data_IF_416334830120
#
_entry.id   IF_416334830120
#
_cell.length_a   1.000
_cell.length_b   1.000
_cell.length_c   1.000
_cell.angle_alpha   90.00
_cell.angle_beta   90.00
_cell.angle_gamma   90.00
#
_symmetry.space_group_name_H-M   'P 1'
#
loop_
_entity.id
_entity.type
_entity.pdbx_description
1 polymer ?
#
# COMPACT_ATOMS: atom_id res chain seq x y z
N UNK A 1 9.98 -10.30 -23.80
CA UNK A 1 11.04 -9.90 -23.58
C UNK A 1 10.63 -8.67 -23.22
N UNK A 2 9.38 -7.46 -24.27
CA UNK A 2 9.54 -6.25 -23.39
C UNK A 2 9.10 -5.63 -22.04
N UNK A 3 7.93 -6.60 -21.19
CA UNK A 3 7.20 -6.28 -20.17
C UNK A 3 8.20 -6.78 -19.15
N UNK A 4 9.06 -7.55 -18.62
CA UNK A 4 9.64 -7.89 -17.82
C UNK A 4 10.89 -6.43 -17.69
N UNK A 5 11.66 -6.57 -19.46
CA UNK A 5 12.59 -4.97 -19.07
C UNK A 5 11.89 -3.90 -19.06
N UNK A 6 10.29 -3.86 -19.23
CA UNK A 6 10.16 -2.40 -19.21
C UNK A 6 9.92 -2.15 -17.44
N UNK A 7 9.03 -3.10 -16.73
CA UNK A 7 8.89 -3.23 -15.68
C UNK A 7 9.88 -3.16 -14.61
N UNK A 8 11.15 -3.42 -14.84
CA UNK A 8 12.72 -3.65 -14.14
C UNK A 8 13.29 -2.18 -14.35
N UNK A 9 12.89 -1.04 -15.43
CA UNK A 9 13.41 0.05 -15.60
C UNK A 9 12.23 0.87 -14.87
N UNK A 10 10.95 0.86 -14.66
CA UNK A 10 10.32 2.04 -14.18
C UNK A 10 10.23 1.23 -12.34
N UNK A 11 10.33 0.35 -12.45
CA UNK A 11 10.35 -0.08 -11.01
C UNK A 11 11.57 0.83 -10.71
N UNK A 12 13.08 0.51 -11.05
CA UNK A 12 14.26 1.45 -10.88
C UNK A 12 14.13 2.75 -10.93
N UNK A 13 13.36 3.68 -11.97
CA UNK A 13 13.41 4.86 -11.27
C UNK A 13 12.30 5.34 -10.54
N UNK A 14 10.81 4.72 -10.20
CA UNK A 14 10.53 4.59 -8.59
C UNK A 14 11.33 4.54 -7.63
N UNK A 15 12.37 3.61 -7.31
CA UNK A 15 13.60 3.54 -6.56
C UNK A 15 14.30 4.75 -6.39
N UNK A 16 14.49 5.20 -7.21
CA UNK A 16 16.00 5.79 -7.47
C UNK A 16 15.03 7.48 -6.77
N UNK A 17 13.72 7.80 -7.30
CA UNK A 17 12.97 8.65 -6.89
C UNK A 17 12.63 8.26 -5.50
N UNK A 18 12.02 7.74 -4.65
CA UNK A 18 11.79 7.08 -3.64
C UNK A 18 13.05 7.47 -2.64
N UNK A 19 14.20 6.88 -2.96
CA UNK A 19 15.80 7.57 -2.62
C UNK A 19 15.89 8.88 -2.24
N UNK A 20 14.94 9.54 -3.54
CA UNK A 20 16.01 10.88 -3.89
C UNK A 20 14.76 12.14 -2.78
N UNK A 21 13.61 11.52 -3.22
CA UNK A 21 12.70 12.70 -2.56
C UNK A 21 11.83 12.10 -1.47
N UNK A 22 12.07 10.95 -1.14
CA UNK A 22 11.27 10.01 -0.02
C UNK A 22 9.98 9.56 -0.08
N UNK A 23 9.27 8.78 0.50
CA UNK A 23 8.13 8.03 0.20
C UNK A 23 6.68 8.95 -0.78
N UNK A 24 6.76 10.14 0.17
CA UNK A 24 5.72 11.22 -0.14
C UNK A 24 5.33 10.96 -2.15
N UNK A 25 5.65 11.15 -3.29
CA UNK A 25 5.38 11.02 -4.05
C UNK A 25 4.96 9.33 -4.42
N UNK A 26 5.61 8.26 -3.99
CA UNK A 26 5.21 7.10 -4.46
C UNK A 26 4.05 6.38 -3.50
N UNK A 27 3.63 7.37 -2.32
CA UNK A 27 2.29 7.52 -1.32
C UNK A 27 1.37 7.61 -2.65
N UNK A 28 1.56 8.57 -2.35
CA UNK A 28 0.37 9.31 -3.78
C UNK A 28 0.13 9.01 -5.04
N UNK A 29 1.08 8.50 -5.59
CA UNK A 29 0.82 7.65 -6.71
C UNK A 29 -0.17 6.09 -6.46
N UNK A 30 0.48 5.56 -5.19
CA UNK A 30 0.17 4.06 -5.30
C UNK A 30 -1.41 4.55 -4.54
N UNK A 31 -1.37 5.54 -3.75
CA UNK A 31 -2.90 5.43 -3.27
C UNK A 31 -4.24 5.89 -4.40
N UNK A 32 -3.34 6.15 -5.41
CA UNK A 32 -4.22 6.58 -6.77
C UNK A 32 -4.73 5.51 -7.52
N UNK A 33 -3.76 4.66 -7.41
CA UNK A 33 -3.94 2.75 -8.02
C UNK A 33 -4.45 2.37 -6.93
N UNK A 34 -4.83 2.55 -5.65
CA UNK A 34 -4.95 1.27 -4.38
C UNK A 34 -7.06 0.55 -4.75
N UNK A 35 -7.08 -0.47 -5.38
CA UNK A 35 -7.72 -1.05 -5.52
C UNK A 35 -8.90 -1.06 -3.96
N UNK A 36 -10.40 -0.54 -4.46
CA UNK A 36 -11.25 -0.26 -3.20
C UNK A 36 -10.72 0.39 -2.39
N UNK A 37 -10.06 1.37 -1.91
CA UNK A 37 -9.63 2.58 -1.39
C UNK A 37 -11.36 3.42 -1.19
N UNK A 38 -12.15 3.33 -0.37
CA UNK A 38 -13.03 4.49 -0.23
C UNK A 38 -14.20 3.25 -0.27
N UNK A 39 -13.96 2.21 -0.26
CA UNK A 39 -15.10 1.05 -0.10
C UNK A 39 -15.10 0.08 1.30
N UNK A 40 -15.74 -0.75 1.35
CA UNK A 40 -15.66 -1.70 2.22
C UNK A 40 -15.14 -2.77 2.06
N UNK A 41 -14.07 -3.34 2.53
CA UNK A 41 -13.26 -4.46 2.67
C UNK A 41 -12.52 -5.27 4.21
N UNK A 42 -12.61 -6.61 3.76
CA UNK A 42 -11.87 -7.25 5.01
C UNK A 42 -10.96 -7.86 4.61
N UNK A 43 -9.95 -7.77 6.13
CA UNK A 43 -8.51 -7.87 6.16
C UNK A 43 -8.42 -8.91 7.24
N UNK A 44 -8.34 -10.45 7.04
CA UNK A 44 -8.22 -11.58 7.90
C UNK A 44 -9.65 -11.37 8.88
N UNK A 45 -9.72 -11.73 10.34
CA UNK A 45 -11.35 -11.20 11.08
C UNK A 45 -11.81 -9.72 10.70
N UNK A 46 -11.00 -9.26 10.52
CA UNK A 46 -11.42 -7.23 10.58
C UNK A 46 -12.61 -6.47 9.21
N UNK A 47 -13.09 -6.19 9.32
CA UNK A 47 -14.27 -5.63 8.36
C UNK A 47 -14.55 -4.12 8.89
N UNK A 48 -14.30 -3.22 7.70
CA UNK A 48 -14.41 -1.96 7.47
C UNK A 48 -14.71 -1.10 6.44
N UNK A 49 -14.48 0.23 6.10
CA UNK A 49 -14.30 0.79 5.43
C UNK A 49 -12.71 1.35 5.31
N UNK A 50 -12.38 1.27 3.93
CA UNK A 50 -10.76 1.21 3.42
C UNK A 50 -10.34 2.59 3.19
N UNK A 51 -9.93 3.28 4.34
CA UNK A 51 -10.05 4.83 4.51
C UNK A 51 -8.57 5.34 3.45
N UNK A 52 -7.83 4.69 3.71
CA UNK A 52 -6.32 4.79 3.14
C UNK A 52 -5.40 4.29 3.42
N UNK A 53 -3.95 4.74 3.67
CA UNK A 53 -3.15 3.74 4.22
C UNK A 53 -2.21 5.35 4.87
N UNK A 54 -1.49 4.47 6.00
CA UNK A 54 -0.37 5.77 6.25
C UNK A 54 1.26 6.10 5.65
N UNK A 55 1.70 7.06 6.79
CA UNK A 55 2.72 6.60 5.57
C UNK A 55 3.89 5.80 5.52
N UNK A 56 3.64 4.67 6.74
CA UNK A 56 4.30 3.51 6.26
C UNK A 56 3.30 2.64 5.30
N UNK A 57 2.57 2.64 4.55
CA UNK A 57 1.45 2.29 4.01
C UNK A 57 0.61 1.24 4.83
N UNK A 58 0.55 1.51 5.89
CA UNK A 58 -0.21 0.47 7.13
C UNK A 58 -1.69 0.82 6.54
N UNK A 59 -2.59 -0.06 6.58
CA UNK A 59 -4.07 0.28 5.98
C UNK A 59 -4.69 0.42 7.74
N UNK A 60 -5.50 1.63 7.25
CA UNK A 60 -6.43 2.54 8.13
C UNK A 60 -7.64 2.05 7.23
N UNK A 61 -7.99 1.06 8.46
CA UNK A 61 -9.62 0.75 8.14
C UNK A 61 -10.34 1.20 9.16
N UNK A 62 -11.30 1.67 8.41
CA UNK A 62 -12.45 2.31 10.31
C UNK A 62 -13.75 1.39 9.57
N UNK A 63 -13.53 0.65 10.99
CA UNK A 63 -15.20 0.21 11.56
C UNK A 63 -16.46 1.00 12.32
N UNK A 64 -17.18 0.87 12.53
CA UNK A 64 -18.07 1.06 13.35
C UNK A 64 -17.48 1.71 14.36
N UNK A 65 -16.89 1.26 15.36
CA UNK A 65 -16.42 2.19 16.76
C UNK A 65 -15.14 2.27 16.89
N UNK A 66 -13.84 2.08 15.91
CA UNK A 66 -12.86 2.76 16.12
C UNK A 66 -12.10 2.92 14.56
N UNK A 67 -10.78 3.23 14.35
CA UNK A 67 -10.11 3.12 12.91
C UNK A 67 -8.83 2.12 13.38
N UNK A 68 -8.85 0.86 12.98
CA UNK A 68 -7.80 0.32 12.80
C UNK A 68 -6.58 0.47 12.19
N UNK A 69 -5.46 -0.15 12.61
CA UNK A 69 -4.21 0.30 11.99
C UNK A 69 -3.54 -1.09 11.32
N UNK A 70 -3.51 -1.41 10.20
CA UNK A 70 -3.17 -2.69 9.79
C UNK A 70 -1.27 -2.62 9.34
N UNK A 71 -0.25 -2.98 9.91
CA UNK A 71 0.99 -2.78 9.75
C UNK A 71 1.23 -3.42 7.82
N UNK A 72 1.72 -3.14 6.92
CA UNK A 72 2.21 -3.37 5.87
C UNK A 72 2.54 -4.80 6.13
N UNK A 73 3.46 -5.16 7.20
CA UNK A 73 4.48 -6.29 7.50
C UNK A 73 3.87 -7.46 7.97
N UNK A 74 2.09 -7.15 8.22
CA UNK A 74 1.02 -8.11 8.03
C UNK A 74 1.00 -9.08 7.02
N UNK A 75 1.24 -8.51 5.94
CA UNK A 75 1.50 -9.11 4.86
C UNK A 75 3.21 -10.49 4.50
N UNK A 76 3.74 -10.24 5.78
CA UNK A 76 5.22 -11.12 5.50
C UNK A 76 5.14 -12.55 5.90
N UNK A 77 5.18 -13.74 5.11
CA UNK A 77 5.55 -15.04 5.11
C UNK A 77 6.43 -15.41 6.13
N UNK A 78 6.55 -15.64 7.08
CA UNK A 78 6.90 -16.83 7.85
C UNK A 78 8.59 -16.78 7.34
N UNK A 79 9.81 -16.87 7.89
CA UNK A 79 11.16 -17.12 7.13
C UNK A 79 10.70 -18.67 7.22
N UNK A 80 11.06 -18.88 6.06
CA UNK A 80 10.92 -21.04 5.85
C UNK A 80 12.50 -21.59 6.70
#
# INVERSE_FOLDING_TARGET
MTLLESWARHTLVALNRWSDDGPGPLHKEWTGLAWNIGKDVTHGDLSGRFTGVDQDFGLLLKSTDTTHLIPLTDLLEPAS
#
